data_IF_364320687441
#
_entry.id   IF_364320687441
#
_cell.length_a   1.000
_cell.length_b   1.000
_cell.length_c   1.000
_cell.angle_alpha   90.00
_cell.angle_beta   90.00
_cell.angle_gamma   90.00
#
_symmetry.space_group_name_H-M   'P 1'
#
loop_
_entity.id
_entity.type
_entity.pdbx_description
1 polymer ?
#
# COMPACT_ATOMS: atom_id res chain seq x y z
N UNK A 1 9.67 -45.43 -36.53
CA UNK A 1 8.45 -46.13 -36.70
C UNK A 1 7.32 -45.02 -36.00
N UNK A 2 6.57 -44.14 -36.81
CA UNK A 2 6.33 -44.27 -37.85
C UNK A 2 4.18 -44.65 -37.58
N UNK A 3 3.82 -44.01 -37.91
CA UNK A 3 2.08 -44.19 -37.54
C UNK A 3 1.17 -43.67 -36.52
N UNK A 4 0.19 -42.52 -36.51
CA UNK A 4 -0.35 -42.08 -37.65
C UNK A 4 -2.12 -42.08 -37.36
N UNK A 5 -2.37 -40.72 -37.55
CA UNK A 5 -3.64 -39.85 -38.06
C UNK A 5 -5.27 -41.16 -37.93
N UNK A 6 -6.16 -40.42 -37.30
CA UNK A 6 -6.91 -39.27 -37.70
C UNK A 6 -7.64 -39.07 -36.96
N UNK A 7 -8.36 -37.60 -37.03
CA UNK A 7 -9.58 -37.18 -36.85
C UNK A 7 -10.77 -37.48 -37.98
N UNK A 8 -11.96 -37.65 -38.41
CA UNK A 8 -12.59 -36.28 -38.47
C UNK A 8 -14.19 -36.68 -38.53
N UNK A 9 -14.24 -34.78 -38.59
CA UNK A 9 -15.47 -34.64 -38.85
C UNK A 9 -17.10 -34.28 -38.04
N UNK A 10 -17.28 -32.91 -38.16
CA UNK A 10 -18.63 -32.13 -37.78
C UNK A 10 -19.58 -32.63 -38.39
N UNK A 11 -20.85 -32.51 -37.82
CA UNK A 11 -22.25 -32.32 -38.73
C UNK A 11 -22.90 -31.58 -37.44
N UNK A 12 -23.36 -30.42 -38.66
CA UNK A 12 -24.71 -29.29 -38.30
C UNK A 12 -26.18 -29.67 -38.16
N UNK A 13 -26.85 -28.87 -37.31
CA UNK A 13 -27.98 -28.24 -37.45
C UNK A 13 -28.82 -28.31 -36.80
N UNK A 14 -28.99 -26.67 -35.50
CA UNK A 14 -29.84 -26.12 -35.63
C UNK A 14 -31.68 -26.22 -35.27
N UNK A 15 -32.12 -25.52 -34.90
CA UNK A 15 -32.91 -24.87 -33.57
C UNK A 15 -34.71 -24.78 -33.50
N UNK A 16 -34.63 -24.60 -32.25
CA UNK A 16 -35.58 -24.30 -31.47
C UNK A 16 -35.68 -23.89 -29.95
N UNK A 17 -36.34 -22.81 -29.27
CA UNK A 17 -37.08 -21.79 -29.59
C UNK A 17 -37.40 -21.10 -28.59
N UNK A 18 -37.74 -19.66 -28.49
CA UNK A 18 -37.72 -18.70 -27.80
C UNK A 18 -39.08 -18.13 -27.68
N UNK A 19 -39.61 -17.91 -26.65
CA UNK A 19 -40.50 -17.07 -26.73
C UNK A 19 -40.93 -15.65 -26.99
N UNK A 20 -41.25 -14.67 -28.06
CA UNK A 20 -41.51 -13.79 -27.61
C UNK A 20 -42.69 -13.05 -27.58
N UNK A 21 -42.47 -11.98 -26.71
CA UNK A 21 -43.43 -11.01 -26.43
C UNK A 21 -43.25 -9.48 -26.62
N UNK A 22 -44.36 -9.08 -27.24
CA UNK A 22 -44.46 -7.72 -28.24
C UNK A 22 -43.87 -6.41 -27.65
N UNK A 23 -44.11 -5.32 -28.56
CA UNK A 23 -43.08 -3.79 -28.23
C UNK A 23 -43.85 -2.67 -28.48
N UNK A 24 -43.56 -1.74 -27.12
CA UNK A 24 -43.97 -0.69 -26.87
C UNK A 24 -43.64 0.61 -26.84
N UNK A 25 -43.46 0.98 -28.60
CA UNK A 25 -43.24 2.88 -28.80
C UNK A 25 -41.99 3.55 -28.48
N UNK A 26 -41.57 4.19 -29.48
CA UNK A 26 -39.97 5.07 -29.55
C UNK A 26 -41.51 6.02 -29.93
N UNK A 27 -40.75 6.85 -28.86
CA UNK A 27 -40.99 8.71 -28.74
C UNK A 27 -40.13 9.47 -28.08
N UNK A 28 -39.45 10.86 -28.43
CA UNK A 28 -38.61 11.30 -27.81
C UNK A 28 -38.58 12.47 -26.88
N UNK A 29 -38.04 12.77 -26.11
CA UNK A 29 -37.45 14.55 -25.67
C UNK A 29 -36.38 14.31 -24.70
N UNK A 30 -35.40 15.02 -25.08
CA UNK A 30 -34.67 16.08 -23.81
C UNK A 30 -35.31 17.47 -24.45
N UNK A 31 -35.39 19.09 -24.03
CA UNK A 31 -34.62 19.10 -22.80
C UNK A 31 -34.61 19.67 -21.86
N UNK A 32 -33.61 20.44 -21.19
CA UNK A 32 -33.47 21.77 -20.40
C UNK A 32 -33.33 21.14 -19.05
N UNK A 33 -32.27 21.98 -18.65
CA UNK A 33 -31.24 22.95 -17.30
C UNK A 33 -32.63 22.85 -16.52
N UNK A 34 -32.66 22.96 -15.15
CA UNK A 34 -33.58 23.25 -13.96
C UNK A 34 -32.73 23.30 -12.72
N UNK A 35 -31.66 24.10 -12.20
CA UNK A 35 -31.51 23.70 -10.54
C UNK A 35 -33.02 24.27 -9.97
N UNK A 36 -32.87 23.37 -9.14
CA UNK A 36 -33.59 24.22 -7.93
C UNK A 36 -32.45 24.46 -6.49
N UNK A 37 -32.67 25.90 -5.83
CA UNK A 37 -32.08 26.28 -4.22
C UNK A 37 -32.53 25.43 -3.43
N UNK A 38 -32.18 25.00 -2.11
CA UNK A 38 -32.42 25.43 -0.96
C UNK A 38 -33.81 24.80 -0.52
N UNK A 39 -33.89 24.20 0.60
CA UNK A 39 -34.80 24.19 1.94
C UNK A 39 -35.70 23.21 1.69
N UNK A 40 -35.88 22.20 2.14
CA UNK A 40 -37.08 21.67 3.44
C UNK A 40 -36.35 20.71 4.12
N UNK A 41 -36.33 21.09 5.31
CA UNK A 41 -36.32 20.31 6.50
C UNK A 41 -36.61 18.18 6.79
N UNK A 42 -35.49 18.42 6.17
CA UNK A 42 -36.43 16.57 6.19
C UNK A 42 -35.45 15.80 7.49
N UNK A 43 -36.23 16.33 9.05
CA UNK A 43 -35.94 15.62 10.40
C UNK A 43 -35.23 13.86 10.09
N UNK A 44 -34.04 13.80 9.67
CA UNK A 44 -33.45 12.07 10.01
C UNK A 44 -33.62 11.85 11.14
N UNK A 45 -34.78 11.17 11.54
CA UNK A 45 -34.38 10.18 12.79
C UNK A 45 -33.19 9.58 12.74
N UNK A 46 -32.47 9.89 13.69
CA UNK A 46 -31.06 9.31 13.87
C UNK A 46 -30.78 7.89 14.47
N UNK A 47 -31.01 7.10 13.82
CA UNK A 47 -30.16 5.78 14.29
C UNK A 47 -28.47 5.66 14.60
N UNK A 48 -27.95 6.31 15.52
CA UNK A 48 -26.78 6.84 15.44
C UNK A 48 -25.95 5.25 14.92
N UNK A 49 -25.33 6.07 13.79
CA UNK A 49 -24.02 4.86 13.63
C UNK A 49 -23.12 5.07 14.48
N UNK A 50 -22.09 3.68 14.56
CA UNK A 50 -20.96 4.33 15.63
C UNK A 50 -19.79 5.42 14.73
N UNK A 51 -19.77 6.20 16.23
CA UNK A 51 -18.84 6.68 15.68
C UNK A 51 -17.23 6.94 15.64
N UNK A 52 -16.79 7.85 14.77
CA UNK A 52 -15.35 7.56 14.57
C UNK A 52 -14.16 7.40 15.36
N UNK A 53 -13.65 6.84 15.39
CA UNK A 53 -12.48 6.01 16.79
C UNK A 53 -12.83 5.75 17.80
N UNK A 54 -13.83 5.30 17.90
CA UNK A 54 -14.78 4.84 19.26
C UNK A 54 -14.23 2.97 18.62
N UNK A 55 -14.20 2.28 20.00
CA UNK A 55 -14.35 0.70 19.75
C UNK A 55 -15.59 0.43 19.39
N UNK A 56 -15.71 -0.66 18.27
CA UNK A 56 -17.17 -1.07 18.23
C UNK A 56 -17.95 -1.93 19.41
N UNK A 57 -18.90 -1.57 19.11
CA UNK A 57 -19.83 -2.69 20.57
C UNK A 57 -19.87 -3.88 20.67
N UNK A 58 -19.31 -4.82 21.57
CA UNK A 58 -18.74 -6.13 21.41
C UNK A 58 -17.61 -6.44 21.41
N UNK A 59 -16.64 -5.24 21.52
CA UNK A 59 -15.02 -5.78 21.54
C UNK A 59 -14.78 -6.06 22.83
N UNK A 60 -14.38 -7.44 23.24
CA UNK A 60 -14.40 -7.80 24.76
C UNK A 60 -13.29 -6.71 25.23
N UNK A 61 -13.61 -5.91 26.41
CA UNK A 61 -12.72 -5.30 27.33
C UNK A 61 -12.04 -5.81 28.19
N UNK A 62 -11.69 -7.17 28.17
CA UNK A 62 -10.76 -8.24 28.76
C UNK A 62 -9.49 -7.73 28.67
N UNK A 63 -9.16 -7.38 27.38
CA UNK A 63 -7.78 -6.95 27.05
C UNK A 63 -6.93 -5.83 27.55
N UNK A 64 -7.94 -4.60 28.29
CA UNK A 64 -7.20 -3.47 28.52
C UNK A 64 -7.23 -2.72 27.61
N UNK A 65 -7.15 -1.13 28.49
CA UNK A 65 -6.39 -0.44 27.01
C UNK A 65 -5.01 -0.58 27.03
N UNK A 66 -4.38 -0.84 26.05
CA UNK A 66 -3.24 -0.43 25.16
C UNK A 66 -3.23 0.79 23.92
N UNK A 67 -1.95 0.97 23.40
CA UNK A 67 -1.68 1.85 22.31
C UNK A 67 -2.59 1.40 20.88
N UNK A 68 -2.65 0.20 21.08
CA UNK A 68 -3.63 -0.34 19.51
C UNK A 68 -4.87 -0.39 19.74
N UNK A 69 -5.92 -0.01 20.89
CA UNK A 69 -7.40 0.25 21.49
C UNK A 69 -7.64 1.93 21.54
N UNK A 70 -6.34 2.97 21.53
CA UNK A 70 -6.82 4.50 21.37
C UNK A 70 -6.90 4.93 20.17
N UNK A 71 -7.61 5.01 19.67
CA UNK A 71 -8.22 6.06 18.51
C UNK A 71 -7.45 5.79 17.21
N UNK A 72 -7.90 5.54 16.06
CA UNK A 72 -7.65 5.87 15.23
C UNK A 72 -7.03 7.30 14.51
N UNK A 73 -6.10 7.64 13.68
CA UNK A 73 -5.97 8.90 13.30
C UNK A 73 -6.58 9.71 12.58
N UNK A 74 -6.70 11.14 12.90
CA UNK A 74 -7.79 11.82 12.49
C UNK A 74 -7.40 12.64 11.56
N UNK A 75 -7.50 12.92 10.07
CA UNK A 75 -7.07 13.60 9.57
C UNK A 75 -5.56 13.67 8.34
N UNK A 76 -5.45 14.37 7.86
CA UNK A 76 -3.96 14.62 7.68
C UNK A 76 -3.21 15.68 7.83
N UNK A 77 -1.74 15.90 8.32
CA UNK A 77 -1.32 16.42 8.73
C UNK A 77 -0.82 18.01 7.94
N UNK A 78 -0.76 18.83 7.86
CA UNK A 78 -0.67 20.04 7.16
C UNK A 78 0.81 19.65 6.39
N UNK A 79 0.84 20.06 4.83
CA UNK A 79 2.06 20.13 4.41
C UNK A 79 2.53 21.26 4.67
N UNK A 80 4.01 21.60 4.61
CA UNK A 80 4.63 22.11 5.22
C UNK A 80 5.25 23.01 4.01
N UNK A 81 5.48 24.49 3.80
CA UNK A 81 6.04 24.66 2.57
C UNK A 81 7.90 24.55 2.39
N UNK A 82 7.78 24.11 1.50
CA UNK A 82 9.30 23.85 0.96
C UNK A 82 9.54 22.14 1.53
N UNK A 83 7.99 21.13 1.02
CA UNK A 83 8.32 20.32 1.55
C UNK A 83 7.76 18.68 0.18
N UNK A 84 8.38 17.88 0.50
CA UNK A 84 7.73 16.57 -0.79
C UNK A 84 6.74 15.67 0.14
N UNK A 85 6.01 15.64 -0.49
CA UNK A 85 5.00 14.49 0.00
C UNK A 85 4.68 13.27 -0.78
N UNK A 86 4.81 12.11 -0.57
CA UNK A 86 4.34 10.83 -1.56
C UNK A 86 3.08 10.42 -0.40
N UNK A 87 2.30 10.02 -1.29
CA UNK A 87 0.94 9.35 -1.23
C UNK A 87 0.65 8.22 -2.10
N UNK A 88 0.74 6.58 -1.17
CA UNK A 88 -0.06 5.68 -2.14
C UNK A 88 -1.03 4.69 -1.24
N UNK A 89 -1.76 4.85 -2.55
CA UNK A 89 -3.40 3.81 -1.77
C UNK A 89 -3.08 2.34 -2.75
N UNK A 90 -3.27 1.17 -1.91
CA UNK A 90 -4.15 -0.01 -2.84
C UNK A 90 -5.20 -0.95 -1.91
N UNK A 91 -6.29 -0.10 -2.96
CA UNK A 91 -7.33 -1.01 -2.32
C UNK A 91 -7.24 -2.71 -3.12
N UNK A 92 -7.77 -3.67 -2.25
CA UNK A 92 -8.25 -4.90 -1.92
C UNK A 92 -9.44 -5.56 -2.00
N UNK A 93 -9.99 -5.71 -3.60
CA UNK A 93 -11.34 -6.23 -3.91
C UNK A 93 -11.40 -7.87 -4.25
N UNK A 94 -12.74 -8.33 -3.84
CA UNK A 94 -12.99 -9.08 -4.80
C UNK A 94 -14.55 -9.41 -5.36
N UNK A 95 -14.60 -8.98 -6.29
CA UNK A 95 -16.04 -8.47 -7.19
C UNK A 95 -16.95 -9.84 -7.25
N UNK A 96 -16.01 -10.90 -7.40
CA UNK A 96 -16.64 -12.31 -7.15
C UNK A 96 -17.08 -13.02 -6.17
N UNK A 97 -16.64 -12.82 -5.61
CA UNK A 97 -16.87 -12.91 -3.77
C UNK A 97 -15.85 -13.82 -3.26
N UNK A 98 -15.68 -13.84 -1.93
CA UNK A 98 -14.69 -13.61 -1.18
C UNK A 98 -13.58 -14.65 -1.49
N UNK A 99 -14.32 -16.12 -2.32
CA UNK A 99 -13.30 -17.14 -2.62
C UNK A 99 -12.75 -16.60 -3.98
N UNK A 100 -13.05 -15.65 -5.07
CA UNK A 100 -12.68 -15.35 -6.57
C UNK A 100 -11.06 -14.69 -6.29
N UNK A 101 -11.01 -14.05 -7.29
CA UNK A 101 -9.62 -13.64 -7.96
C UNK A 101 -9.59 -12.01 -6.88
N UNK A 102 -8.49 -11.72 -6.73
CA UNK A 102 -8.01 -10.86 -5.51
C UNK A 102 -7.74 -9.29 -6.76
N UNK A 103 -8.43 -8.50 -6.90
CA UNK A 103 -8.24 -7.30 -6.95
C UNK A 103 -7.86 -6.33 -6.63
N UNK A 104 -6.62 -6.25 -6.91
CA UNK A 104 -5.40 -4.73 -6.14
C UNK A 104 -5.76 -3.81 -7.51
N UNK A 105 -6.04 -2.98 -6.69
CA UNK A 105 -5.75 -1.21 -7.70
C UNK A 105 -5.20 -0.50 -6.65
N UNK A 106 -3.83 -0.14 -7.27
CA UNK A 106 -3.13 0.95 -6.52
C UNK A 106 -2.86 2.12 -7.37
N UNK A 107 -2.98 3.29 -6.20
CA UNK A 107 -2.37 4.99 -7.08
C UNK A 107 -1.81 4.98 -6.11
N UNK A 108 -0.42 6.15 -6.61
CA UNK A 108 0.56 6.89 -6.00
C UNK A 108 0.75 8.42 -6.90
N UNK A 109 0.74 9.31 -5.58
CA UNK A 109 1.52 10.64 -6.26
C UNK A 109 2.19 11.06 -5.07
N UNK A 110 3.07 11.84 -5.82
CA UNK A 110 4.02 13.27 -5.12
C UNK A 110 3.64 14.30 -5.76
N UNK A 111 4.01 15.19 -4.53
CA UNK A 111 3.42 16.55 -4.35
C UNK A 111 4.57 17.16 -3.79
N UNK A 112 4.73 18.56 -4.86
CA UNK A 112 5.48 19.24 -3.81
C UNK A 112 4.84 20.22 -3.45
N UNK A 113 5.30 21.09 -2.12
CA UNK A 113 4.80 22.49 -1.70
C UNK A 113 6.30 23.42 -1.30
N UNK A 114 5.54 23.93 -2.53
CA UNK A 114 6.90 25.12 -2.62
C UNK A 114 7.33 25.94 -1.56
N UNK A 115 8.33 26.95 -1.25
CA UNK A 115 8.47 27.73 0.06
C UNK A 115 7.41 28.80 -0.19
N UNK A 116 6.61 29.18 -0.88
CA UNK A 116 5.45 30.23 -1.31
C UNK A 116 3.76 29.23 -0.87
N UNK A 117 4.10 28.12 -0.41
CA UNK A 117 2.64 27.30 -0.53
C UNK A 117 1.94 26.63 -1.19
N UNK A 118 2.56 27.13 -2.63
CA UNK A 118 1.48 26.34 -3.74
C UNK A 118 1.85 25.13 -4.19
N UNK A 119 1.22 24.33 -4.43
CA UNK A 119 1.41 22.89 -4.66
C UNK A 119 1.37 22.62 -5.94
N UNK A 120 2.25 21.37 -6.54
CA UNK A 120 2.57 21.21 -7.35
C UNK A 120 2.88 19.50 -7.56
N UNK A 121 2.23 18.63 -8.74
CA UNK A 121 2.30 17.34 -8.82
C UNK A 121 3.31 16.69 -10.04
N UNK A 122 4.07 16.77 -8.74
CA UNK A 122 5.56 15.79 -9.14
C UNK A 122 5.35 14.63 -10.04
N UNK A 123 4.30 13.52 -9.65
CA UNK A 123 4.11 11.97 -10.58
C UNK A 123 3.16 11.98 -9.87
N UNK A 124 2.81 10.52 -10.72
CA UNK A 124 1.26 9.97 -10.62
C UNK A 124 1.49 8.50 -11.53
N UNK A 125 1.64 7.51 -10.47
CA UNK A 125 1.05 6.28 -10.76
C UNK A 125 0.09 5.46 -10.25
N UNK A 126 -0.65 4.77 -11.00
CA UNK A 126 -1.38 3.50 -11.33
C UNK A 126 -0.89 1.74 -11.62
N UNK A 127 -1.12 0.85 -10.75
CA UNK A 127 -0.93 -0.28 -11.03
C UNK A 127 -2.66 -0.85 -10.86
N UNK A 128 -2.57 -2.19 -11.50
CA UNK A 128 -3.74 -2.86 -11.45
C UNK A 128 -3.22 -4.04 -11.27
N UNK A 129 -3.39 -5.06 -10.86
CA UNK A 129 -3.06 -6.65 -10.10
C UNK A 129 -4.40 -7.36 -9.70
N UNK A 130 -4.44 -8.64 -10.55
CA UNK A 130 -5.48 -9.51 -10.88
C UNK A 130 -4.88 -10.47 -10.32
N UNK A 131 -5.19 -11.83 -8.80
CA UNK A 131 -4.64 -13.03 -8.48
C UNK A 131 -5.83 -13.91 -8.36
N UNK A 132 -5.11 -15.07 -8.50
CA UNK A 132 -6.34 -16.32 -8.12
C UNK A 132 -5.60 -16.62 -6.94
N UNK A 133 -6.08 -15.96 -5.71
CA UNK A 133 -5.98 -15.89 -4.24
C UNK A 133 -5.87 -17.20 -3.80
N UNK A 134 -6.93 -18.22 -3.98
CA UNK A 134 -7.34 -19.41 -4.28
C UNK A 134 -6.63 -20.77 -4.24
N UNK A 135 -5.95 -20.19 -5.34
CA UNK A 135 -5.21 -21.19 -6.00
C UNK A 135 -3.37 -21.24 -5.18
N UNK A 136 -2.84 -21.63 -5.29
CA UNK A 136 -1.56 -22.01 -4.46
C UNK A 136 -0.30 -22.21 -5.68
N UNK A 137 0.56 -21.94 -5.91
CA UNK A 137 0.89 -20.67 -5.16
C UNK A 137 0.64 -19.16 -4.93
N UNK A 138 -0.49 -18.89 -6.25
CA UNK A 138 -1.33 -17.48 -6.06
C UNK A 138 -1.07 -16.89 -7.47
N UNK A 139 -0.86 -17.66 -8.69
CA UNK A 139 -0.64 -16.65 -9.69
C UNK A 139 -0.95 -15.44 -9.82
N UNK A 140 0.01 -14.52 -10.91
CA UNK A 140 -0.69 -13.35 -11.06
C UNK A 140 -1.36 -13.47 -12.43
N UNK A 141 -2.68 -13.56 -12.40
CA UNK A 141 -3.58 -13.36 -13.95
C UNK A 141 -3.24 -12.33 -14.37
N UNK A 142 -3.58 -11.06 -14.07
CA UNK A 142 -3.35 -9.54 -14.62
C UNK A 142 -2.26 -8.90 -14.23
N UNK A 143 -1.73 -7.68 -15.18
CA UNK A 143 -0.99 -6.59 -14.31
C UNK A 143 -1.04 -5.66 -15.35
N UNK A 144 -1.19 -4.69 -14.85
CA UNK A 144 -0.93 -3.44 -15.85
C UNK A 144 -0.43 -1.89 -14.89
N UNK A 145 -0.02 -1.09 -15.69
CA UNK A 145 0.25 -0.13 -15.10
C UNK A 145 0.25 1.09 -15.81
N UNK A 146 0.35 2.62 -15.37
CA UNK A 146 0.41 3.74 -15.73
C UNK A 146 1.67 4.30 -15.24
N UNK A 147 2.53 4.99 -15.71
CA UNK A 147 2.73 5.26 -17.09
C UNK A 147 3.08 3.26 -17.19
N UNK A 148 2.97 2.33 -18.71
CA UNK A 148 3.27 1.65 -18.86
C UNK A 148 4.94 1.50 -18.78
N UNK A 149 4.64 0.31 -18.32
CA UNK A 149 6.43 -0.13 -18.40
C UNK A 149 6.32 -1.69 -19.07
N UNK A 150 7.68 -1.39 -20.09
CA UNK A 150 8.00 -2.84 -21.05
C UNK A 150 8.49 -3.79 -20.60
N UNK A 151 7.97 -5.39 -20.51
CA UNK A 151 7.96 -6.51 -20.06
C UNK A 151 6.95 -6.73 -18.91
N UNK A 152 6.61 -5.96 -17.87
CA UNK A 152 5.35 -5.58 -16.78
C UNK A 152 4.76 -7.25 -17.00
N UNK A 153 4.41 -7.58 -17.99
CA UNK A 153 3.46 -8.41 -17.93
C UNK A 153 3.83 -9.59 -18.16
N UNK A 154 5.32 -9.95 -18.21
CA UNK A 154 6.13 -10.79 -18.31
C UNK A 154 5.36 -11.67 -16.25
N UNK A 155 5.13 -10.67 -15.48
CA UNK A 155 4.66 -11.34 -14.37
C UNK A 155 3.34 -12.17 -14.28
N UNK A 156 2.56 -12.41 -15.04
CA UNK A 156 1.82 -12.96 -15.41
C UNK A 156 1.88 -14.90 -15.04
N UNK A 157 1.23 -15.68 -14.78
CA UNK A 157 1.85 -16.39 -14.15
C UNK A 157 2.92 -16.94 -12.73
N UNK A 158 3.35 -15.52 -12.39
CA UNK A 158 4.01 -15.56 -11.51
C UNK A 158 3.46 -15.63 -9.92
N UNK A 159 4.30 -15.85 -9.02
CA UNK A 159 3.47 -16.06 -7.62
C UNK A 159 4.21 -14.49 -6.97
N UNK A 160 2.28 -14.06 -6.74
CA UNK A 160 2.74 -12.96 -5.38
C UNK A 160 3.50 -12.86 -4.41
N UNK A 161 3.45 -13.86 -4.07
CA UNK A 161 3.87 -14.27 -2.50
C UNK A 161 5.64 -14.53 -2.29
N UNK A 162 6.00 -14.97 -3.62
CA UNK A 162 7.19 -15.42 -3.69
C UNK A 162 7.79 -14.96 -4.73
N UNK A 163 9.26 -14.53 -4.34
CA UNK A 163 9.82 -13.70 -5.88
C UNK A 163 9.62 -12.67 -6.65
N UNK A 164 7.97 -12.10 -6.29
CA UNK A 164 7.31 -10.71 -7.09
C UNK A 164 8.34 -9.55 -6.58
N UNK A 165 8.35 -9.16 -5.41
CA UNK A 165 9.27 -8.24 -5.65
C UNK A 165 10.75 -8.42 -6.44
N UNK A 166 11.64 -9.13 -6.64
CA UNK A 166 12.81 -9.41 -6.95
C UNK A 166 12.83 -9.27 -8.95
N UNK A 167 11.41 -10.05 -9.13
CA UNK A 167 11.21 -9.81 -10.44
C UNK A 167 11.02 -8.28 -11.01
N UNK A 168 9.65 -7.82 -10.11
CA UNK A 168 9.52 -6.35 -10.95
C UNK A 168 10.46 -5.55 -10.82
N UNK A 169 12.00 -5.71 -9.57
CA UNK A 169 13.02 -4.87 -9.42
C UNK A 169 13.63 -5.07 -10.63
N UNK A 170 14.22 -6.43 -11.62
CA UNK A 170 14.37 -6.76 -12.21
C UNK A 170 13.73 -6.24 -13.70
N UNK A 171 12.87 -5.92 -13.57
CA UNK A 171 11.52 -5.92 -15.51
C UNK A 171 11.85 -4.14 -15.18
N UNK A 172 11.70 -3.51 -13.85
CA UNK A 172 12.04 -1.71 -14.28
C UNK A 172 13.56 -1.12 -14.34
N UNK A 173 14.67 -1.98 -13.82
CA UNK A 173 15.85 -1.45 -14.17
C UNK A 173 16.29 -1.90 -15.58
N UNK A 174 15.50 -3.16 -16.15
CA UNK A 174 15.58 -3.33 -17.62
C UNK A 174 14.93 -2.48 -18.38
N UNK A 175 13.96 -2.02 -18.15
CA UNK A 175 13.28 -0.68 -18.92
C UNK A 175 13.93 0.71 -18.17
N UNK A 176 14.33 0.77 -17.22
CA UNK A 176 15.44 2.00 -17.25
C UNK A 176 16.56 1.58 -18.21
N UNK A 177 17.13 0.71 -18.05
CA UNK A 177 18.91 0.73 -18.99
C UNK A 177 18.23 1.08 -20.75
N UNK A 178 17.03 0.11 -20.94
CA UNK A 178 16.62 0.53 -22.36
C UNK A 178 16.33 2.47 -22.98
N UNK A 179 15.30 2.85 -21.84
CA UNK A 179 15.21 3.90 -21.95
C UNK A 179 16.56 4.92 -22.21
N UNK A 180 17.19 4.87 -21.48
CA UNK A 180 18.68 5.67 -21.57
C UNK A 180 19.64 5.07 -23.05
N UNK A 181 19.38 3.82 -23.18
CA UNK A 181 19.93 3.53 -24.18
C UNK A 181 19.49 4.48 -25.57
N UNK A 182 17.90 4.35 -25.58
CA UNK A 182 16.92 5.34 -26.65
C UNK A 182 17.37 6.31 -26.96
N UNK A 183 17.41 7.09 -25.95
CA UNK A 183 18.20 8.75 -25.60
C UNK A 183 19.52 9.00 -25.94
N UNK A 184 20.32 8.16 -25.68
CA UNK A 184 21.62 8.35 -26.30
C UNK A 184 21.83 7.92 -27.66
N UNK A 185 20.94 6.58 -28.03
CA UNK A 185 21.36 6.47 -29.49
C UNK A 185 20.15 7.72 -30.19
N UNK A 186 19.50 8.70 -29.94
CA UNK A 186 19.07 9.58 -30.26
C UNK A 186 19.93 10.93 -30.23
N UNK A 187 20.95 11.02 -29.62
CA UNK A 187 22.29 11.81 -29.38
C UNK A 187 22.95 11.41 -30.29
N UNK A 188 23.41 10.48 -30.89
CA UNK A 188 24.67 10.17 -31.80
C UNK A 188 24.45 10.30 -33.11
N UNK A 189 23.85 10.90 -33.37
CA UNK A 189 23.75 11.78 -34.99
C UNK A 189 24.72 13.20 -35.17
N UNK A 190 25.53 13.52 -34.68
CA UNK A 190 26.64 14.10 -34.99
C UNK A 190 28.24 13.87 -34.61
N UNK A 191 29.48 13.33 -35.27
CA UNK A 191 30.69 13.08 -35.05
C UNK A 191 31.14 12.67 -33.74
N UNK A 192 32.19 11.62 -33.99
CA UNK A 192 32.93 10.79 -33.14
C UNK A 192 34.08 11.33 -32.59
N UNK A 193 35.07 10.29 -32.52
CA UNK A 193 36.21 10.36 -31.58
C UNK A 193 36.07 10.28 -30.16
N UNK A 194 36.18 8.79 -29.86
CA UNK A 194 36.49 8.71 -28.41
C UNK A 194 37.45 9.27 -27.50
N UNK A 195 37.45 9.65 -26.31
CA UNK A 195 38.21 9.49 -25.11
C UNK A 195 37.53 8.48 -23.66
N UNK A 196 37.76 7.63 -23.18
CA UNK A 196 37.83 7.18 -22.12
C UNK A 196 38.32 7.59 -20.98
N UNK A 197 37.36 8.86 -20.01
CA UNK A 197 37.79 8.40 -18.36
C UNK A 197 36.58 9.34 -17.90
N UNK A 198 35.66 8.57 -16.67
CA UNK A 198 34.79 9.75 -15.93
C UNK A 198 34.33 8.74 -15.23
N UNK A 199 34.32 8.59 -13.85
CA UNK A 199 33.56 8.45 -12.44
C UNK A 199 32.55 9.22 -12.55
N UNK A 200 31.78 9.26 -13.34
CA UNK A 200 30.54 10.05 -13.09
C UNK A 200 29.13 9.34 -12.07
N UNK A 201 28.61 9.11 -11.42
CA UNK A 201 27.52 9.35 -10.43
C UNK A 201 26.75 10.30 -11.38
N UNK A 202 26.03 9.97 -12.54
CA UNK A 202 24.77 10.39 -13.41
C UNK A 202 24.08 9.37 -13.92
N UNK A 203 22.64 9.37 -13.78
CA UNK A 203 21.81 10.74 -13.95
C UNK A 203 20.35 10.54 -14.84
N UNK A 204 19.49 9.69 -14.21
CA UNK A 204 18.54 9.70 -15.19
C UNK A 204 17.04 9.79 -14.18
N UNK A 205 15.80 11.03 -13.96
CA UNK A 205 15.24 11.29 -13.62
C UNK A 205 14.03 9.68 -13.76
N UNK A 206 13.85 9.07 -12.66
CA UNK A 206 13.11 7.50 -12.77
C UNK A 206 11.90 7.87 -11.70
N UNK A 207 11.19 9.36 -11.52
CA UNK A 207 10.73 9.57 -10.18
C UNK A 207 9.45 8.99 -10.47
N UNK A 208 8.25 8.46 -11.87
CA UNK A 208 7.67 8.42 -11.80
C UNK A 208 7.65 6.61 -11.66
N UNK A 209 8.66 5.88 -11.52
CA UNK A 209 9.45 4.40 -11.20
C UNK A 209 9.41 4.22 -10.04
N UNK A 210 9.75 5.19 -8.81
CA UNK A 210 10.28 5.23 -7.94
C UNK A 210 8.42 5.03 -6.92
N UNK A 211 7.35 5.75 -8.00
CA UNK A 211 5.91 5.37 -7.30
C UNK A 211 5.63 3.96 -7.72
N UNK A 212 5.96 3.87 -9.08
CA UNK A 212 5.60 2.20 -9.30
C UNK A 212 6.47 0.86 -8.62
N UNK A 213 7.87 1.15 -8.40
CA UNK A 213 8.61 0.60 -7.26
C UNK A 213 7.86 0.59 -6.07
N UNK A 214 7.50 1.12 -5.35
CA UNK A 214 6.55 1.38 -4.43
C UNK A 214 5.27 0.73 -3.94
N UNK A 215 4.55 0.84 -5.36
CA UNK A 215 3.14 -0.07 -5.84
C UNK A 215 3.36 -1.30 -6.14
N UNK A 216 4.60 -1.76 -6.62
CA UNK A 216 4.82 -3.23 -6.86
C UNK A 216 5.37 -3.73 -5.74
N UNK A 217 6.09 -3.05 -4.43
CA UNK A 217 6.91 -3.45 -3.41
C UNK A 217 5.72 -4.12 -2.70
N UNK A 218 4.87 -3.09 -2.51
CA UNK A 218 3.38 -3.26 -1.63
C UNK A 218 2.64 -4.73 -2.34
N UNK A 219 2.56 -5.42 -3.27
CA UNK A 219 1.27 -5.91 -3.91
C UNK A 219 1.91 -7.62 -2.96
N UNK A 220 3.05 -8.32 -2.73
CA UNK A 220 3.41 -9.32 -2.01
C UNK A 220 2.55 -8.87 -0.33
N UNK A 221 2.40 -8.12 0.07
CA UNK A 221 1.97 -7.94 1.86
C UNK A 221 1.00 -8.11 1.69
N UNK A 222 -0.13 -6.76 0.27
CA UNK A 222 -1.10 -6.35 0.27
C UNK A 222 -1.63 -7.86 0.12
N UNK A 223 -1.20 -8.33 -0.93
CA UNK A 223 -1.80 -9.73 -0.62
C UNK A 223 -2.09 -11.21 0.32
N UNK A 224 -0.98 -10.49 0.96
CA UNK A 224 -0.84 -11.74 2.33
C UNK A 224 -2.00 -10.57 3.16
N UNK A 225 -1.91 -9.71 3.31
CA UNK A 225 -3.18 -9.00 4.54
C UNK A 225 -4.47 -8.95 4.36
N UNK A 226 -4.81 -8.95 3.17
CA UNK A 226 -5.95 -9.25 2.01
C UNK A 226 -7.18 -10.86 2.83
N UNK A 227 -6.13 -11.55 3.08
CA UNK A 227 -6.44 -13.03 3.92
C UNK A 227 -7.52 -12.61 5.01
N UNK A 228 -7.07 -11.57 5.33
CA UNK A 228 -7.61 -10.85 6.83
C UNK A 228 -9.13 -11.18 6.37
N UNK A 229 -9.78 -10.41 5.38
CA UNK A 229 -10.90 -10.58 4.81
C UNK A 229 -11.72 -12.21 4.71
N UNK A 230 -10.67 -13.02 4.31
CA UNK A 230 -11.31 -14.67 4.77
C UNK A 230 -11.56 -15.21 5.83
N UNK A 231 -10.55 -14.87 6.79
CA UNK A 231 -10.38 -15.69 8.31
C UNK A 231 -11.55 -14.52 9.02
N UNK A 232 -11.88 -13.15 8.88
CA UNK A 232 -13.10 -12.12 9.37
C UNK A 232 -14.48 -13.22 9.33
N UNK A 233 -14.68 -13.83 8.16
CA UNK A 233 -16.04 -14.08 6.97
C UNK A 233 -15.76 -15.76 7.18
N UNK A 234 -14.66 -16.44 8.18
CA UNK A 234 -15.19 -18.00 8.72
C UNK A 234 -14.76 -18.73 7.55
N UNK A 235 -13.99 -18.03 6.38
CA UNK A 235 -13.54 -19.05 4.99
C UNK A 235 -11.99 -18.81 5.81
N UNK A 236 -11.95 -20.67 5.92
CA UNK A 236 -10.39 -21.47 6.30
C UNK A 236 -10.12 -22.55 5.20
N UNK A 237 -8.67 -22.19 4.78
CA UNK A 237 -8.35 -23.51 4.30
C UNK A 237 -8.02 -24.74 4.50
N UNK A 238 -8.20 -25.58 4.16
CA UNK A 238 -7.64 -26.68 4.60
C UNK A 238 -6.30 -27.33 4.70
N UNK A 239 -5.65 -26.96 3.51
CA UNK A 239 -4.42 -27.44 3.63
C UNK A 239 -3.85 -25.76 4.15
N UNK A 240 -2.66 -26.22 4.62
CA UNK A 240 -1.31 -25.30 5.16
C UNK A 240 -0.53 -25.11 4.00
N UNK A 241 -0.38 -23.91 3.43
CA UNK A 241 0.61 -23.70 2.43
C UNK A 241 1.56 -22.29 3.09
N UNK A 242 2.75 -22.74 2.69
CA UNK A 242 4.03 -21.92 3.23
C UNK A 242 3.59 -20.37 2.61
N UNK A 243 2.73 -20.12 1.92
CA UNK A 243 2.65 -18.57 1.17
C UNK A 243 1.29 -18.59 1.82
N UNK A 244 0.40 -18.99 2.14
CA UNK A 244 -1.59 -18.52 2.59
C UNK A 244 -1.08 -17.13 3.05
N UNK A 245 -0.15 -16.73 3.99
CA UNK A 245 0.00 -15.35 4.65
C UNK A 245 -0.68 -15.96 6.37
N UNK A 246 -0.11 -14.69 7.30
CA UNK A 246 -0.53 -15.35 8.55
C UNK A 246 -2.13 -14.99 9.11
N UNK A 247 -2.53 -14.28 8.32
CA UNK A 247 -4.04 -14.05 8.11
C UNK A 247 -5.17 -14.74 7.25
N UNK A 248 -4.32 -15.91 6.10
CA UNK A 248 -5.35 -16.54 5.28
C UNK A 248 -6.01 -17.57 6.42
N UNK A 249 -7.40 -17.04 6.24
CA UNK A 249 -8.11 -18.27 7.09
C UNK A 249 -7.30 -19.35 6.75
N UNK A 250 -6.78 -20.13 7.80
CA UNK A 250 -6.82 -21.94 7.67
C UNK A 250 -5.49 -22.18 8.33
N UNK A 251 -4.73 -21.58 7.96
CA UNK A 251 -2.99 -21.54 9.00
C UNK A 251 -2.13 -20.16 9.53
N UNK A 252 -2.29 -19.76 10.60
CA UNK A 252 -1.92 -18.64 10.53
C UNK A 252 0.13 -19.39 10.55
N UNK A 253 0.81 -18.52 9.69
CA UNK A 253 2.35 -18.41 10.47
C UNK A 253 2.89 -17.91 11.51
N UNK A 254 2.80 -18.74 12.56
CA UNK A 254 3.48 -18.66 13.68
C UNK A 254 4.86 -18.19 13.67
N UNK A 255 5.06 -17.16 14.47
CA UNK A 255 6.61 -16.75 15.22
C UNK A 255 6.70 -15.66 13.66
N UNK A 256 5.82 -15.45 12.99
CA UNK A 256 6.48 -14.79 11.49
C UNK A 256 7.00 -13.01 12.08
N UNK A 257 5.69 -12.71 13.22
CA UNK A 257 5.85 -11.85 13.66
C UNK A 257 5.43 -11.27 14.93
N UNK A 258 5.82 -10.22 15.79
CA UNK A 258 5.40 -10.23 16.92
C UNK A 258 3.70 -10.32 17.36
N UNK A 259 2.64 -9.76 16.44
CA UNK A 259 1.34 -10.06 16.62
C UNK A 259 1.19 -11.23 16.59
N UNK A 260 1.93 -12.94 15.68
CA UNK A 260 1.30 -13.84 15.84
C UNK A 260 2.20 -15.01 16.25
N UNK A 261 3.05 -14.29 17.25
CA UNK A 261 3.82 -15.09 18.29
C UNK A 261 3.03 -16.54 18.91
N UNK A 262 3.37 -17.40 18.99
CA UNK A 262 2.90 -18.58 19.67
C UNK A 262 2.06 -18.21 21.03
N UNK A 263 0.97 -18.63 20.76
CA UNK A 263 -0.07 -18.09 22.54
C UNK A 263 -0.08 -16.82 22.33
N UNK A 264 0.20 -16.21 21.64
CA UNK A 264 -0.51 -14.15 21.51
C UNK A 264 -2.03 -14.23 20.73
N UNK A 265 -2.27 -13.37 21.64
CA UNK A 265 -3.90 -13.38 20.87
C UNK A 265 -4.19 -13.82 19.57
N UNK A 266 -4.13 -13.18 18.79
CA UNK A 266 -3.74 -13.16 17.21
C UNK A 266 -3.59 -15.17 16.89
N UNK A 267 -2.98 -15.61 17.26
CA UNK A 267 -2.71 -16.77 17.20
C UNK A 267 -4.07 -18.10 17.78
N UNK A 268 -4.79 -17.22 18.93
CA UNK A 268 -5.53 -18.20 20.24
C UNK A 268 -6.95 -17.90 19.50
N UNK A 269 -7.20 -16.57 18.53
CA UNK A 269 -8.10 -16.28 18.36
C UNK A 269 -8.53 -16.67 17.16
N UNK A 270 -7.26 -17.07 16.42
CA UNK A 270 -6.85 -17.34 15.28
C UNK A 270 -7.27 -19.40 14.84
N UNK A 271 -6.86 -19.49 15.84
CA UNK A 271 -7.22 -21.20 16.17
C UNK A 271 -8.67 -21.60 16.89
N UNK A 272 -9.09 -20.52 18.22
CA UNK A 272 -10.34 -20.91 18.36
C UNK A 272 -11.36 -20.46 17.27
N UNK A 273 -11.42 -19.55 16.25
CA UNK A 273 -12.57 -19.46 14.88
C UNK A 273 -12.18 -20.85 13.59
N UNK A 274 -11.09 -21.10 13.88
CA UNK A 274 -10.50 -22.11 13.11
C UNK A 274 -11.60 -23.68 13.41
N UNK A 275 -11.53 -23.45 14.60
CA UNK A 275 -12.19 -24.94 15.17
C UNK A 275 -13.93 -24.54 15.25
N UNK A 276 -14.44 -23.42 15.33
CA UNK A 276 -15.57 -22.91 15.58
C UNK A 276 -15.78 -21.64 14.46
N UNK A 277 -15.76 -21.38 13.35
CA UNK A 277 -16.13 -20.67 12.35
C UNK A 277 -16.88 -19.13 12.68
N UNK A 278 -17.74 -19.82 13.33
CA UNK A 278 -18.91 -18.60 14.12
C UNK A 278 -18.25 -18.29 15.67
N UNK A 279 -17.05 -18.28 15.83
CA UNK A 279 -17.11 -18.07 17.15
C UNK A 279 -16.28 -16.34 16.71
N UNK A 280 -16.85 -15.06 17.52
CA UNK A 280 -16.51 -13.93 17.75
C UNK A 280 -15.41 -13.31 16.91
N UNK A 281 -14.93 -12.32 16.60
CA UNK A 281 -13.90 -11.78 16.10
C UNK A 281 -13.51 -10.95 17.41
N UNK A 282 -12.30 -11.81 18.26
CA UNK A 282 -12.41 -10.80 19.69
C UNK A 282 -10.98 -9.53 19.11
N UNK A 283 -10.57 -9.34 18.15
CA UNK A 283 -9.64 -8.64 18.01
C UNK A 283 -9.86 -6.93 17.92
N UNK A 284 -8.99 -6.16 17.81
CA UNK A 284 -9.31 -4.76 18.20
C UNK A 284 -10.05 -4.47 16.60
N UNK A 285 -11.08 -3.77 17.09
CA UNK A 285 -12.23 -3.32 16.17
C UNK A 285 -12.43 -1.63 16.13
N UNK A 286 -11.74 -0.99 15.64
CA UNK A 286 -11.50 0.77 15.58
C UNK A 286 -11.83 1.17 14.67
N UNK A 287 -13.09 2.04 14.20
CA UNK A 287 -13.55 2.93 13.34
C UNK A 287 -12.20 3.54 13.20
N UNK A 288 -11.84 3.57 11.60
CA UNK A 288 -10.82 4.45 11.22
C UNK A 288 -11.33 5.81 11.14
N UNK A 289 -10.30 6.29 11.10
CA UNK A 289 -10.27 8.32 11.20
C UNK A 289 -10.45 8.44 9.60
N UNK A 290 -11.27 9.65 9.17
CA UNK A 290 -11.42 9.98 8.23
C UNK A 290 -9.97 10.71 7.93
N UNK A 291 -9.27 10.27 6.90
CA UNK A 291 -7.76 11.07 6.61
C UNK A 291 -7.92 11.73 5.18
N UNK A 292 -9.03 11.78 4.07
CA UNK A 292 -9.58 12.80 3.26
C UNK A 292 -10.02 13.77 3.82
N UNK A 293 -9.31 14.77 4.44
CA UNK A 293 -10.15 16.43 4.59
C UNK A 293 -10.54 17.36 3.57
N UNK A 294 -11.67 18.00 3.59
CA UNK A 294 -12.18 18.96 3.09
C UNK A 294 -11.46 19.72 2.94
N UNK A 295 -10.64 20.20 3.80
CA UNK A 295 -9.72 21.59 4.19
C UNK A 295 -8.19 21.07 2.81
N UNK A 296 -8.20 20.18 2.90
CA UNK A 296 -6.49 19.74 2.12
C UNK A 296 -7.38 18.47 0.63
N UNK A 297 -7.72 18.87 -0.47
CA UNK A 297 -8.41 18.08 -1.29
C UNK A 297 -7.23 17.31 -1.78
N UNK A 298 -5.71 17.98 -1.99
CA UNK A 298 -4.43 17.48 -2.68
C UNK A 298 -3.67 16.63 -1.27
N UNK A 299 -4.55 16.51 -0.23
CA UNK A 299 -3.46 15.68 1.09
C UNK A 299 -3.85 13.94 0.65
N UNK A 300 -4.80 13.80 0.14
CA UNK A 300 -4.44 12.49 -0.93
C UNK A 300 -5.18 12.22 -2.22
N UNK A 301 -4.47 11.52 -3.01
CA UNK A 301 -5.41 11.50 -4.12
C UNK A 301 -6.87 10.60 -4.11
N UNK A 302 -7.82 10.95 -4.90
CA UNK A 302 -8.96 10.43 -4.60
C UNK A 302 -9.29 8.83 -4.06
N UNK A 303 -9.70 8.86 -3.10
CA UNK A 303 -9.52 7.57 -2.30
C UNK A 303 -11.17 7.32 -2.46
N UNK A 304 -11.68 6.56 -3.80
CA UNK A 304 -13.20 5.56 -3.94
C UNK A 304 -13.81 5.32 -2.97
N UNK A 305 -15.09 5.15 -2.01
CA UNK A 305 -15.76 3.85 -0.92
C UNK A 305 -14.82 2.63 -1.13
N UNK A 306 -15.01 2.15 -0.17
CA UNK A 306 -14.65 0.87 -0.29
C UNK A 306 -16.21 -0.59 -0.53
N UNK A 307 -15.91 -1.35 -1.21
CA UNK A 307 -17.00 -2.39 -1.24
C UNK A 307 -16.93 -2.83 0.07
N UNK A 308 -17.84 -3.86 0.03
CA UNK A 308 -18.16 -4.97 1.73
C UNK A 308 -16.75 -5.76 1.63
N UNK A 309 -16.41 -5.77 2.73
CA UNK A 309 -15.36 -7.09 2.63
C UNK A 309 -13.98 -6.45 2.20
N UNK A 310 -13.84 -5.33 1.46
CA UNK A 310 -12.42 -5.02 0.43
C UNK A 310 -11.96 -4.54 1.72
N UNK A 311 -10.68 -4.41 1.54
CA UNK A 311 -9.62 -3.66 2.35
C UNK A 311 -8.56 -2.93 2.00
N UNK A 312 -8.01 -1.87 2.10
CA UNK A 312 -7.71 -0.57 1.91
C UNK A 312 -6.33 -0.36 2.78
N UNK A 313 -5.36 -0.28 1.66
CA UNK A 313 -3.66 0.10 2.05
C UNK A 313 -3.93 1.77 1.97
N UNK A 314 -3.34 2.13 3.00
CA UNK A 314 -2.75 3.83 2.96
C UNK A 314 -1.09 3.78 3.49
N UNK A 315 -0.57 4.93 2.54
CA UNK A 315 1.10 5.16 2.99
C UNK A 315 1.02 6.47 2.84
N UNK A 316 1.58 7.72 3.80
CA UNK A 316 2.24 9.04 3.09
C UNK A 316 3.51 8.99 3.81
N UNK A 317 4.39 9.20 3.11
CA UNK A 317 5.83 10.17 3.38
C UNK A 317 6.16 11.69 3.35
N UNK A 318 5.98 12.46 4.22
CA UNK A 318 5.98 13.79 4.50
C UNK A 318 7.17 14.03 4.50
N UNK A 319 8.55 14.51 3.56
CA UNK A 319 9.61 14.87 3.64
C UNK A 319 10.16 16.63 3.82
N UNK A 320 10.70 16.61 4.84
CA UNK A 320 10.92 18.43 5.09
C UNK A 320 12.67 18.52 5.35
N UNK A 321 12.89 19.70 4.86
CA UNK A 321 14.46 19.75 5.00
C UNK A 321 14.77 20.45 6.82
N UNK A 322 15.94 19.93 7.44
CA UNK A 322 15.89 20.33 8.45
C UNK A 322 17.06 21.46 8.71
N UNK A 323 16.49 22.65 8.99
CA UNK A 323 17.06 24.23 8.76
C UNK A 323 16.97 24.88 7.77
N UNK A 324 16.32 26.26 8.71
CA UNK A 324 15.43 27.38 7.72
C UNK A 324 14.75 27.65 8.85
N UNK A 325 14.61 27.38 10.48
CA UNK A 325 14.30 28.05 11.56
C UNK A 325 15.77 28.94 12.47
N UNK A 326 15.96 30.33 12.63
CA UNK A 326 16.86 30.70 13.63
C UNK A 326 16.97 29.93 14.39
N UNK A 327 18.18 29.41 14.70
CA UNK A 327 18.33 28.15 16.15
C UNK A 327 17.84 29.22 17.48
N UNK A 328 16.90 28.70 17.42
CA UNK A 328 16.15 28.97 19.31
C UNK A 328 16.27 27.71 20.14
N UNK A 329 17.07 27.68 20.93
CA UNK A 329 17.09 27.06 21.95
C UNK A 329 16.41 25.81 22.59
N UNK A 330 16.55 24.40 22.04
CA UNK A 330 16.61 23.11 22.32
C UNK A 330 17.97 22.58 22.78
N UNK A 331 17.90 22.09 23.84
CA UNK A 331 19.11 21.45 24.23
C UNK A 331 19.58 20.47 23.20
N UNK A 332 21.14 20.85 22.84
CA UNK A 332 21.91 20.25 22.22
C UNK A 332 22.15 18.87 22.71
N UNK A 333 21.65 17.42 22.00
CA UNK A 333 22.12 16.20 22.18
C UNK A 333 23.47 16.28 21.78
N UNK A 334 24.82 15.90 22.75
CA UNK A 334 25.88 15.77 22.20
C UNK A 334 25.90 14.30 21.86
N UNK A 335 26.82 13.79 20.42
CA UNK A 335 26.55 12.76 20.16
C UNK A 335 26.82 12.98 18.62
N UNK A 336 27.93 14.04 18.20
CA UNK A 336 27.95 14.26 16.78
C UNK A 336 28.92 12.73 16.24
N UNK A 337 28.13 11.88 15.33
CA UNK A 337 28.86 10.97 14.84
C UNK A 337 28.97 11.68 12.98
N UNK A 338 29.55 11.62 11.99
CA UNK A 338 29.75 12.03 10.77
C UNK A 338 28.33 11.91 10.11
N UNK A 339 27.90 12.91 10.21
CA UNK A 339 26.24 13.34 9.34
C UNK A 339 25.50 13.72 10.27
N UNK A 340 25.23 15.21 10.33
CA UNK A 340 24.16 15.90 10.40
C UNK A 340 22.84 15.63 10.02
N UNK A 341 21.82 15.55 10.62
CA UNK A 341 20.66 15.27 10.48
C UNK A 341 20.30 16.47 9.36
N UNK A 342 19.51 16.25 7.80
CA UNK A 342 19.18 17.04 6.70
C UNK A 342 18.13 17.45 6.86
N UNK A 343 17.16 16.09 6.64
CA UNK A 343 16.03 15.74 6.64
C UNK A 343 15.19 15.52 7.14
N UNK A 344 13.58 15.64 7.30
CA UNK A 344 12.90 14.78 8.49
C UNK A 344 11.51 14.11 7.48
N UNK A 345 11.51 12.51 8.11
CA UNK A 345 10.35 12.29 7.04
C UNK A 345 9.76 11.88 8.39
N UNK A 346 8.35 12.20 7.92
CA UNK A 346 7.13 11.86 8.51
C UNK A 346 6.25 11.05 7.97
N UNK A 347 6.45 9.30 8.11
CA UNK A 347 5.49 8.47 7.58
C UNK A 347 4.29 7.44 8.42
N UNK A 348 3.72 7.72 7.62
CA UNK A 348 2.26 7.00 8.04
C UNK A 348 1.79 5.72 7.09
N UNK A 349 1.14 4.91 7.74
CA UNK A 349 0.97 3.85 7.62
C UNK A 349 -0.73 2.97 7.93
N UNK A 350 -1.88 3.05 7.06
CA UNK A 350 -2.62 2.30 7.83
C UNK A 350 -3.26 0.96 6.71
N UNK A 351 -3.67 0.17 7.10
CA UNK A 351 -4.39 -1.04 6.43
C UNK A 351 -5.78 -1.15 7.44
N UNK A 352 -6.85 -1.06 6.35
CA UNK A 352 -8.58 -1.09 6.73
C UNK A 352 -9.01 -2.08 6.27
N UNK A 353 -10.27 -2.40 6.95
CA UNK A 353 -11.07 -3.70 6.49
C UNK A 353 -12.51 -2.91 6.54
N UNK A 354 -13.44 -3.31 5.34
CA UNK A 354 -14.83 -2.76 5.59
C UNK A 354 -15.69 -4.02 6.22
N UNK A 355 -16.34 -4.11 7.11
CA UNK A 355 -17.31 -4.74 7.46
C UNK A 355 -18.44 -5.10 6.75
N UNK A 356 -19.16 -5.78 7.13
CA UNK A 356 -20.58 -5.96 6.37
C UNK A 356 -21.67 -4.89 6.83
N UNK A 357 -21.40 -4.82 8.01
CA UNK A 357 -22.57 -3.65 8.93
C UNK A 357 -22.17 -2.60 7.75
N UNK A 358 -21.36 -1.71 7.16
CA UNK A 358 -20.76 -1.14 6.70
C UNK A 358 -19.84 0.07 6.95
N UNK A 359 -19.28 -0.47 8.42
CA UNK A 359 -18.13 0.36 9.20
C UNK A 359 -16.81 -0.17 8.43
N UNK A 360 -15.67 0.84 8.40
CA UNK A 360 -14.54 1.14 7.95
C UNK A 360 -13.51 0.78 9.19
N UNK A 361 -12.67 -0.51 9.45
CA UNK A 361 -12.29 -0.52 10.90
C UNK A 361 -10.66 -0.79 10.63
N UNK A 362 -9.65 -0.44 11.60
CA UNK A 362 -8.26 -0.53 11.06
C UNK A 362 -8.26 -1.69 11.44
N UNK A 363 -7.23 -2.34 10.86
CA UNK A 363 -6.34 -3.91 10.88
C UNK A 363 -4.87 -3.33 11.45
N UNK A 364 -3.92 -2.62 10.98
CA UNK A 364 -3.00 -2.06 11.29
C UNK A 364 -2.70 -0.63 11.01
N UNK A 365 -1.90 0.51 11.99
CA UNK A 365 -2.07 1.50 11.78
C UNK A 365 -0.62 1.91 12.36
N UNK A 366 0.71 2.27 11.73
CA UNK A 366 2.17 2.69 12.21
C UNK A 366 2.45 4.12 11.93
N UNK A 367 3.37 4.68 12.71
CA UNK A 367 3.74 5.74 12.04
C UNK A 367 5.27 5.49 12.29
N UNK A 368 6.10 5.94 11.53
CA UNK A 368 7.29 6.40 11.56
C UNK A 368 8.18 7.63 11.93
N UNK A 369 8.80 8.23 12.41
CA UNK A 369 8.99 9.34 12.87
C UNK A 369 11.08 9.23 12.32
N UNK A 370 11.65 9.59 11.32
CA UNK A 370 12.80 9.72 11.41
C UNK A 370 13.53 10.67 10.30
N UNK A 371 14.80 10.74 10.47
CA UNK A 371 15.91 11.92 10.15
C UNK A 371 16.59 10.82 9.41
N UNK A 372 17.19 11.78 8.37
CA UNK A 372 18.41 11.36 7.50
C UNK A 372 19.09 12.97 7.23
N UNK A 373 20.76 12.07 6.56
CA UNK A 373 21.50 13.02 6.45
C UNK A 373 21.40 13.59 4.59
N UNK A 374 22.46 14.36 4.42
CA UNK A 374 22.25 14.80 2.95
C UNK A 374 22.69 13.93 2.15
N UNK A 375 22.88 12.50 2.31
CA UNK A 375 22.86 11.12 1.65
C UNK A 375 21.84 10.52 1.69
N UNK A 376 20.90 10.76 2.30
CA UNK A 376 19.84 10.01 2.99
C UNK A 376 20.18 8.89 3.73
N UNK A 377 21.22 8.95 4.58
CA UNK A 377 21.79 7.79 5.41
C UNK A 377 20.71 8.35 6.66
N UNK A 378 19.69 7.23 6.85
CA UNK A 378 19.41 7.31 8.49
C UNK A 378 20.21 7.89 9.41
N UNK A 379 19.86 8.88 10.30
CA UNK A 379 20.46 9.35 11.38
C UNK A 379 19.55 8.93 12.59
N UNK A 380 18.16 9.05 12.79
CA UNK A 380 16.98 8.36 13.29
C UNK A 380 15.89 7.47 13.01
N UNK A 381 15.47 6.88 13.72
CA UNK A 381 14.32 6.54 13.33
C UNK A 381 13.18 5.73 14.73
N UNK A 382 12.60 6.53 14.80
CA UNK A 382 11.58 6.03 15.65
C UNK A 382 9.97 5.38 15.18
N UNK A 383 9.57 4.26 15.44
CA UNK A 383 8.11 3.58 15.21
C UNK A 383 7.39 4.09 15.92
N UNK A 384 5.81 4.73 15.94
CA UNK A 384 5.00 4.51 16.37
C UNK A 384 3.76 3.52 16.30
N UNK A 385 3.01 3.40 17.40
CA UNK A 385 1.34 2.38 17.22
C UNK A 385 0.68 3.51 16.97
N UNK A 386 -0.48 3.50 16.14
CA UNK A 386 -1.64 3.56 16.26
C UNK A 386 -2.35 2.26 17.05
N UNK A 387 -3.49 2.21 15.65
CA UNK A 387 -4.34 0.79 16.35
C UNK A 387 -3.73 -0.35 15.77
N UNK A 388 -3.66 -1.42 16.30
CA UNK A 388 -3.01 -3.04 15.70
C UNK A 388 -4.41 -3.69 16.58
N UNK A 389 -3.74 -5.26 15.91
CA UNK A 389 -4.79 -6.01 16.00
C UNK A 389 -4.68 -6.86 17.01
N UNK A 390 -3.45 -6.99 17.88
CA UNK A 390 -3.19 -7.41 18.94
C UNK A 390 -2.33 -7.35 19.79
N UNK A 391 -2.10 -7.16 21.72
CA UNK A 391 -1.38 -6.48 22.49
C UNK A 391 0.35 -6.70 22.24
N UNK A 392 0.28 -7.38 21.61
CA UNK A 392 1.55 -7.97 21.20
C UNK A 392 2.76 -7.47 20.10
N UNK A 393 1.84 -6.84 19.27
CA UNK A 393 1.86 -5.99 18.29
C UNK A 393 2.75 -4.65 18.73
N UNK A 394 2.82 -4.10 19.68
CA UNK A 394 3.82 -2.99 19.92
C UNK A 394 5.00 -3.45 20.51
N UNK A 395 5.00 -4.70 20.42
CA UNK A 395 6.89 -5.05 20.73
C UNK A 395 7.45 -5.37 19.73
N UNK A 396 7.03 -5.19 18.28
CA UNK A 396 7.68 -4.61 17.00
C UNK A 396 8.55 -3.35 17.15
N UNK A 397 7.80 -2.02 17.85
CA UNK A 397 8.18 -0.75 17.32
C UNK A 397 10.13 -0.34 17.78
N UNK A 398 10.34 -1.03 18.14
CA UNK A 398 11.90 -0.80 18.46
C UNK A 398 12.56 -1.32 17.37
N UNK A 399 12.15 -2.61 16.64
CA UNK A 399 12.80 -2.80 15.18
C UNK A 399 13.00 -1.44 14.66
N UNK A 400 12.10 -0.67 14.67
CA UNK A 400 12.47 0.44 13.56
C UNK A 400 13.91 1.17 13.78
N UNK A 401 14.46 1.36 15.25
CA UNK A 401 15.64 2.01 15.39
C UNK A 401 16.79 1.31 14.68
N UNK A 402 16.54 -0.30 14.19
CA UNK A 402 17.87 -1.17 13.83
C UNK A 402 18.21 -0.61 11.83
N UNK A 403 17.48 0.38 11.93
CA UNK A 403 17.60 0.99 10.37
C UNK A 403 18.74 2.28 10.73
N UNK A 404 18.98 2.60 11.98
CA UNK A 404 19.96 4.14 12.06
C UNK A 404 21.35 3.39 11.74
N UNK A 405 21.93 4.71 10.99
CA UNK A 405 23.30 3.86 9.88
C UNK A 405 23.38 3.73 8.81
N UNK A 406 22.07 2.94 8.75
CA UNK A 406 22.01 2.20 6.85
C UNK A 406 21.40 3.35 5.63
N UNK A 407 22.20 3.23 4.76
CA UNK A 407 21.41 4.23 3.36
C UNK A 407 19.94 3.78 3.06
N UNK A 408 19.00 4.66 2.78
CA UNK A 408 18.16 4.83 2.64
C UNK A 408 17.89 3.40 1.21
N UNK A 409 18.43 3.83 0.10
CA UNK A 409 18.58 3.17 -1.22
C UNK A 409 18.82 1.27 -0.58
N UNK A 410 19.09 0.86 0.63
CA UNK A 410 19.12 -0.46 0.88
C UNK A 410 18.51 -0.98 1.84
N UNK A 411 17.20 -0.25 2.12
CA UNK A 411 16.34 -0.25 3.17
C UNK A 411 15.52 -1.51 2.36
N UNK A 412 15.34 -1.08 1.38
CA UNK A 412 14.84 -2.56 0.71
C UNK A 412 15.11 -3.72 0.49
N UNK A 413 16.40 -3.84 0.42
CA UNK A 413 17.09 -5.29 0.41
C UNK A 413 17.55 -5.82 2.29
N UNK A 414 18.04 -4.70 2.65
CA UNK A 414 18.24 -5.16 4.23
C UNK A 414 17.25 -5.44 5.35
N UNK A 415 16.11 -4.94 5.06
CA UNK A 415 14.76 -5.18 5.51
C UNK A 415 14.05 -6.28 5.44
N UNK A 416 14.23 -6.85 3.95
CA UNK A 416 13.81 -7.74 3.76
C UNK A 416 15.24 -9.34 4.23
N UNK A 417 15.89 -9.23 4.30
CA UNK A 417 16.55 -10.18 4.73
C UNK A 417 16.70 -10.29 6.55
N UNK A 418 16.94 -9.43 6.86
CA UNK A 418 16.95 -9.12 8.58
C UNK A 418 15.85 -9.09 9.53
N UNK A 419 15.03 -8.74 9.16
CA UNK A 419 13.77 -8.02 10.12
C UNK A 419 12.62 -9.31 9.71
N UNK A 420 13.01 -10.11 10.82
CA UNK A 420 12.12 -11.74 10.98
C UNK A 420 12.10 -11.80 12.28
N UNK A 421 10.84 -13.07 12.32
CA UNK A 421 10.80 -13.06 13.69
C UNK A 421 9.88 -12.28 14.52
N UNK A 422 9.33 -12.84 15.71
CA UNK A 422 8.78 -12.05 16.91
C UNK A 422 9.49 -10.73 17.16
N UNK A 423 10.27 -10.18 16.94
CA UNK A 423 10.93 -9.10 17.38
C UNK A 423 11.10 -8.16 16.27
N UNK A 424 9.88 -8.34 15.26
CA UNK A 424 9.43 -7.50 14.17
C UNK A 424 8.34 -7.39 13.50
N UNK A 425 7.84 -6.24 12.81
CA UNK A 425 6.18 -6.89 12.94
C UNK A 425 6.03 -6.77 10.66
N UNK A 426 5.51 -7.52 10.17
CA UNK A 426 5.08 -7.49 8.50
C UNK A 426 5.15 -6.44 8.31
N UNK A 427 4.12 -5.68 8.73
CA UNK A 427 3.73 -4.46 8.17
C UNK A 427 4.54 -3.21 8.37
N UNK A 428 5.30 -3.54 9.80
CA UNK A 428 6.25 -1.83 10.22
C UNK A 428 7.84 -2.34 9.16
N UNK A 429 7.79 -3.30 8.71
CA UNK A 429 8.91 -3.89 8.14
C UNK A 429 8.80 -3.24 6.55
N UNK A 430 7.60 -3.66 5.98
CA UNK A 430 6.87 -3.15 5.11
C UNK A 430 6.93 -1.63 5.05
N UNK A 431 6.81 -0.77 6.17
CA UNK A 431 6.92 1.03 6.19
C UNK A 431 8.14 1.68 6.56
N UNK A 432 9.34 0.63 7.11
CA UNK A 432 10.90 0.71 6.90
C UNK A 432 11.15 0.57 5.34
N UNK A 433 10.51 -0.76 4.53
CA UNK A 433 11.40 -0.51 3.52
C UNK A 433 11.11 1.08 2.44
N UNK A 434 9.87 1.33 2.66
CA UNK A 434 9.04 2.39 1.96
C UNK A 434 10.05 3.85 1.99
N UNK A 435 10.85 3.78 3.12
CA UNK A 435 12.09 5.01 3.37
C UNK A 435 13.16 4.57 2.20
N UNK A 436 13.10 3.95 1.58
CA UNK A 436 13.92 3.27 0.29
C UNK A 436 14.08 4.21 -0.42
N UNK A 437 12.72 5.15 -0.74
CA UNK A 437 12.11 5.91 -1.92
C UNK A 437 13.05 7.66 -1.27
N UNK A 438 13.66 7.99 -0.03
CA UNK A 438 14.00 8.71 0.19
C UNK A 438 15.04 9.47 -0.68
N UNK A 439 15.84 9.02 -1.16
CA UNK A 439 17.22 9.55 -1.97
C UNK A 439 16.42 10.04 -3.48
N UNK A 440 15.33 9.45 -3.51
CA UNK A 440 14.69 10.40 -4.86
C UNK A 440 13.54 11.22 -4.56
N UNK A 441 13.18 11.28 -3.38
CA UNK A 441 11.72 12.29 -2.87
C UNK A 441 13.31 13.38 -2.11
N UNK A 442 14.48 13.56 -1.92
CA UNK A 442 15.29 14.23 -1.51
C UNK A 442 15.47 14.97 -2.80
N UNK A 443 16.22 14.53 -4.31
CA UNK A 443 16.35 14.74 -5.42
C UNK A 443 15.35 15.63 -6.12
N UNK A 444 13.96 15.35 -5.73
CA UNK A 444 13.11 16.16 -6.22
C UNK A 444 12.97 17.68 -5.69
N UNK A 445 13.07 17.54 -4.24
CA UNK A 445 13.10 18.37 -3.19
C UNK A 445 14.19 19.78 -3.78
N UNK A 446 15.41 18.94 -3.94
CA UNK A 446 16.36 20.30 -4.39
C UNK A 446 16.17 20.48 -5.51
N UNK A 447 16.04 20.12 -6.63
CA UNK A 447 15.55 19.85 -7.97
C UNK A 447 14.82 21.32 -7.72
N UNK A 448 13.46 21.40 -6.97
CA UNK A 448 12.34 22.10 -7.21
C UNK A 448 13.19 24.03 -6.53
N UNK A 449 13.69 23.34 -4.79
CA UNK A 449 14.22 24.50 -4.50
C UNK A 449 15.24 25.64 -5.53
N UNK A 450 15.89 24.29 -6.35
CA UNK A 450 17.02 25.47 -7.33
C UNK A 450 16.52 26.45 -8.51
N UNK A 451 14.95 26.19 -8.98
CA UNK A 451 14.13 26.73 -9.56
C UNK A 451 13.45 28.08 -8.95
#
# INVERSE_FOLDING_TARGET
>A
MAHGQTAPVAVQASPTQVPRQAPGRTGPRSPHTGRPRSGEDARRSGTGGPRTGQPLPGADTAVGQWPGTTGSAQGTPPRRPGSVRRTTSIMMERPDGLTGPLHLTGVGRDLLTTATGEVEVLGEARLRVVLDYMAAPGPVLEIESEPAVPGLASLVGASARAGFRGAARQILAAADADAAGAEGDAADTDSGVADSNGDGAGGASTTRRSLLEQLLDDVPVATLVSGSALGRNGIFRDDPSRHAGAEAGGNPMLDVCAGWQREGLLARVSAERSADPEAPVRTTMVVAGDLAVDEDPLGWHPLPPMGTHAMRRLRRIDLVPIGGEPAGAGPARTGAADGAAAFRADVFFRDTYREASGAEVVVHEYGIDATVDQSARVVRSMGRAGVLPGPECPQALASAERIVGLGAADLRRTVSRTFTGTTTCTHLNDTLRSLGDLPDLIERLRSATAR
#
